data_IF_695194713037
#
_entry.id   IF_695194713037
#
_cell.length_a   1.000
_cell.length_b   1.000
_cell.length_c   1.000
_cell.angle_alpha   90.00
_cell.angle_beta   90.00
_cell.angle_gamma   90.00
#
_symmetry.space_group_name_H-M   'P 1'
#
loop_
_entity.id
_entity.type
_entity.pdbx_description
1 polymer ?
#
# COMPACT_ATOMS: atom_id res chain seq x y z
N UNK A 1 19.77 31.08 13.63
CA UNK A 1 19.11 30.96 11.99
C UNK A 1 19.70 30.25 11.10
N UNK A 2 20.55 30.04 10.90
CA UNK A 2 21.99 28.80 10.06
C UNK A 2 21.58 27.29 10.80
N UNK A 3 22.00 26.80 12.09
CA UNK A 3 21.68 25.97 12.93
C UNK A 3 20.32 25.48 12.94
N UNK A 4 19.43 25.65 12.93
CA UNK A 4 18.16 25.02 12.62
C UNK A 4 17.87 24.67 11.39
N UNK A 5 18.20 24.96 10.14
CA UNK A 5 18.54 24.67 8.79
C UNK A 5 19.67 23.61 8.55
N UNK A 6 20.48 23.60 9.09
CA UNK A 6 21.42 22.28 9.13
C UNK A 6 21.09 20.87 10.09
N UNK A 7 20.42 21.45 11.08
CA UNK A 7 19.49 20.11 11.67
C UNK A 7 18.65 19.38 10.91
N UNK A 8 17.70 20.52 10.30
CA UNK A 8 16.30 20.14 9.37
C UNK A 8 16.95 18.92 8.55
N UNK A 9 18.27 19.45 8.17
CA UNK A 9 18.68 18.77 6.72
C UNK A 9 19.27 17.69 6.87
N UNK A 10 19.61 17.38 8.36
CA UNK A 10 20.44 16.23 9.01
C UNK A 10 19.02 15.39 9.41
N UNK A 11 17.81 15.49 9.41
CA UNK A 11 16.97 14.77 10.03
C UNK A 11 16.07 14.12 8.54
N UNK A 12 16.18 15.11 7.82
CA UNK A 12 16.16 15.00 5.83
C UNK A 12 16.82 13.48 5.94
N UNK A 13 18.03 13.76 5.85
CA UNK A 13 18.68 12.84 5.17
C UNK A 13 18.65 11.36 5.95
N UNK A 14 18.57 11.16 7.14
CA UNK A 14 18.39 10.52 8.10
C UNK A 14 16.75 9.39 7.60
N UNK A 15 15.57 9.95 7.36
CA UNK A 15 15.32 9.53 6.59
C UNK A 15 15.28 8.91 5.39
N UNK A 16 15.80 9.80 4.57
CA UNK A 16 16.08 8.92 3.01
C UNK A 16 17.38 7.96 3.12
N UNK A 17 17.86 7.74 4.30
CA UNK A 17 19.10 6.65 4.56
C UNK A 17 18.30 5.29 5.31
N UNK A 18 16.61 5.41 6.00
CA UNK A 18 15.88 4.67 6.67
C UNK A 18 16.35 3.50 5.84
N UNK A 19 16.41 2.44 6.44
CA UNK A 19 16.66 1.03 5.34
C UNK A 19 14.88 0.13 5.61
N UNK A 20 14.17 1.16 6.59
CA UNK A 20 12.94 0.16 6.98
C UNK A 20 11.95 1.15 6.27
N UNK A 21 12.12 2.56 5.44
CA UNK A 21 10.90 3.01 4.50
C UNK A 21 12.03 2.33 3.27
N UNK A 22 12.52 1.74 2.56
CA UNK A 22 12.78 1.30 1.55
C UNK A 22 11.94 0.20 0.85
N UNK A 23 11.25 0.26 -0.17
CA UNK A 23 10.18 0.00 -0.86
C UNK A 23 10.97 -1.43 -1.80
N UNK A 24 10.67 -2.82 -1.21
CA UNK A 24 11.63 -3.86 -2.01
C UNK A 24 11.44 -4.43 -3.15
N UNK A 25 10.17 -3.51 -3.51
CA UNK A 25 8.97 -4.21 -4.74
C UNK A 25 9.42 -3.17 -6.10
N UNK A 26 9.46 -2.12 -5.54
CA UNK A 26 9.65 -0.81 -6.57
C UNK A 26 11.68 -0.89 -6.96
N UNK A 27 11.83 -1.14 -5.49
CA UNK A 27 13.10 -0.62 -5.11
C UNK A 27 13.41 1.03 -5.38
N UNK A 28 12.24 1.35 -4.92
CA UNK A 28 12.09 2.80 -4.35
C UNK A 28 12.50 3.45 -3.21
N UNK A 29 13.63 3.97 -2.33
CA UNK A 29 13.69 4.32 -0.98
C UNK A 29 12.74 5.77 -0.45
N UNK A 30 12.82 6.13 0.61
CA UNK A 30 12.63 6.75 0.75
C UNK A 30 12.65 8.18 0.42
N UNK A 31 11.89 9.29 0.27
CA UNK A 31 12.61 10.46 -0.65
C UNK A 31 12.01 11.79 0.16
N UNK A 32 12.76 12.22 1.00
CA UNK A 32 12.21 13.57 1.67
C UNK A 32 12.87 14.51 0.59
N UNK A 33 11.68 15.40 -0.10
CA UNK A 33 11.54 16.15 -1.00
C UNK A 33 11.98 17.97 -0.44
N UNK A 34 11.32 17.68 1.22
CA UNK A 34 11.85 19.05 1.78
C UNK A 34 12.50 18.96 3.05
N UNK A 35 13.31 19.39 3.48
CA UNK A 35 14.14 19.85 4.83
C UNK A 35 13.59 19.67 5.92
N UNK A 36 12.70 20.40 6.15
CA UNK A 36 11.45 20.65 6.77
C UNK A 36 10.64 19.42 7.39
N UNK A 37 10.61 18.60 6.37
CA UNK A 37 9.09 17.66 6.77
C UNK A 37 9.01 17.35 8.29
N UNK A 38 10.13 16.84 8.93
CA UNK A 38 10.31 16.36 10.20
C UNK A 38 9.58 16.98 11.07
N UNK A 39 9.20 18.68 10.87
CA UNK A 39 8.27 19.51 11.68
C UNK A 39 7.03 19.54 10.72
N UNK A 40 6.63 19.50 9.98
CA UNK A 40 5.53 19.39 9.49
C UNK A 40 4.93 18.03 9.87
N UNK A 41 5.45 16.73 9.76
CA UNK A 41 4.92 16.21 10.29
C UNK A 41 4.52 15.14 11.69
N UNK A 42 5.18 16.81 12.80
CA UNK A 42 5.24 16.51 14.17
C UNK A 42 3.77 17.21 14.70
N UNK A 43 3.26 17.99 13.17
CA UNK A 43 1.95 19.10 13.66
C UNK A 43 0.98 18.40 12.77
N UNK A 44 0.94 17.03 11.40
CA UNK A 44 0.19 16.81 11.30
C UNK A 44 -1.07 16.03 12.42
N UNK A 45 -2.48 16.78 11.86
CA UNK A 45 -3.54 16.36 12.47
C UNK A 45 -4.47 15.66 11.78
N UNK A 46 -4.41 15.71 10.80
CA UNK A 46 -5.31 15.35 9.60
C UNK A 46 -4.73 14.64 8.36
N UNK A 47 -4.56 13.03 8.42
CA UNK A 47 -3.64 12.20 7.03
C UNK A 47 -4.95 12.03 6.32
N UNK A 48 -4.99 12.60 4.68
CA UNK A 48 -5.82 12.69 3.75
C UNK A 48 -5.36 11.16 2.81
N UNK A 49 -6.11 10.36 3.32
CA UNK A 49 -5.93 8.97 2.00
C UNK A 49 -6.52 8.87 1.04
N UNK A 50 -6.19 8.92 -0.27
CA UNK A 50 -6.81 8.75 -1.62
C UNK A 50 -7.07 7.08 -1.49
N UNK A 51 -8.39 6.83 -2.32
CA UNK A 51 -8.94 5.77 -2.30
C UNK A 51 -8.30 4.60 -2.78
N UNK A 52 -7.76 5.23 -4.10
CA UNK A 52 -7.64 4.49 -5.14
C UNK A 52 -6.11 4.55 -5.50
N UNK A 53 -5.10 3.62 -5.75
CA UNK A 53 -3.59 3.47 -5.63
C UNK A 53 -2.93 3.81 -4.22
N UNK A 54 -3.32 4.49 -3.36
CA UNK A 54 -2.74 4.55 -1.91
C UNK A 54 -3.22 3.25 -0.97
N UNK A 55 -4.65 3.29 -0.60
CA UNK A 55 -5.77 2.65 0.36
C UNK A 55 -5.64 0.98 -0.49
N UNK A 56 -5.87 1.06 -1.93
CA UNK A 56 -5.86 -0.70 -2.63
C UNK A 56 -4.87 -0.44 -4.19
N UNK A 57 -3.82 -1.52 -3.80
CA UNK A 57 -3.87 -1.91 -5.24
C UNK A 57 -4.53 -1.47 -6.59
N UNK A 58 -4.09 -1.29 -7.63
CA UNK A 58 -5.43 -1.17 -9.13
C UNK A 58 -5.87 -2.48 -9.32
N UNK A 59 -5.28 -3.71 -8.86
CA UNK A 59 -5.91 -5.68 -8.57
C UNK A 59 -7.06 -5.48 -8.04
N UNK A 60 -7.70 -5.60 -8.84
CA UNK A 60 -8.91 -6.64 -8.63
C UNK A 60 -9.28 -8.31 -8.62
N UNK A 61 -8.96 -8.89 -7.40
CA UNK A 61 -9.00 -10.64 -7.46
C UNK A 61 -10.20 -10.48 -6.86
N UNK A 62 -10.94 -11.60 -7.76
CA UNK A 62 -12.13 -12.43 -7.30
C UNK A 62 -12.40 -12.81 -6.43
N UNK A 63 -12.39 -12.76 -5.01
CA UNK A 63 -12.14 -13.81 -4.02
C UNK A 63 -13.20 -14.63 -3.34
N UNK A 64 -15.12 -14.68 -3.70
CA UNK A 64 -15.87 -14.81 -3.60
C UNK A 64 -16.87 -15.17 -4.63
N UNK A 65 -17.96 -15.89 -4.84
CA UNK A 65 -19.06 -15.67 -5.85
C UNK A 65 -20.20 -16.62 -5.01
N UNK A 66 -21.48 -16.69 -4.68
CA UNK A 66 -22.89 -17.37 -4.31
C UNK A 66 -23.51 -17.56 -5.41
N UNK A 67 -23.59 -18.94 -5.89
CA UNK A 67 -24.39 -19.40 -7.18
C UNK A 67 -25.31 -20.63 -6.33
N UNK A 68 -27.13 -20.60 -6.54
CA UNK A 68 -27.88 -21.26 -6.35
C UNK A 68 -27.54 -21.79 -4.72
N UNK A 69 -27.21 -21.05 -3.81
CA UNK A 69 -27.26 -20.78 -2.05
C UNK A 69 -25.98 -21.60 -1.82
N UNK A 70 -24.94 -22.01 -2.37
CA UNK A 70 -23.63 -22.26 -2.35
C UNK A 70 -22.82 -20.95 -2.59
N UNK A 71 -21.56 -20.97 -1.29
CA UNK A 71 -20.90 -19.74 -1.53
C UNK A 71 -19.57 -20.10 -1.63
N UNK A 72 -18.57 -20.14 -2.70
CA UNK A 72 -17.86 -20.19 -3.61
C UNK A 72 -16.47 -18.98 -3.21
N UNK A 73 -15.54 -19.88 -2.60
CA UNK A 73 -14.20 -18.67 -2.15
C UNK A 73 -13.61 -18.63 -0.89
N UNK A 74 -12.76 -19.91 -1.20
CA UNK A 74 -11.95 -20.01 -0.15
C UNK A 74 -11.40 -19.11 0.37
N UNK A 75 -10.56 -19.01 1.49
CA UNK A 75 -9.15 -18.05 2.00
C UNK A 75 -8.25 -17.38 1.14
N UNK A 76 -7.71 -18.76 0.63
CA UNK A 76 -6.69 -18.66 -0.35
C UNK A 76 -6.58 -18.35 -1.87
N UNK A 77 -7.78 -17.93 -2.10
CA UNK A 77 -8.17 -17.29 -3.61
C UNK A 77 -8.06 -18.30 -5.08
N UNK A 78 -8.46 -19.75 -4.93
CA UNK A 78 -9.01 -20.42 -5.55
C UNK A 78 -10.39 -20.73 -6.06
N UNK A 79 -10.85 -19.58 -6.13
CA UNK A 79 -12.42 -19.46 -6.63
C UNK A 79 -12.55 -19.68 -7.71
N UNK A 80 -11.25 -18.63 -8.96
CA UNK A 80 -11.33 -19.30 -10.48
C UNK A 80 -11.71 -20.65 -10.49
N UNK A 81 -10.60 -21.61 -9.76
CA UNK A 81 -10.62 -22.83 -9.98
C UNK A 81 -11.72 -23.86 -9.99
N UNK A 82 -12.84 -23.41 -8.90
CA UNK A 82 -13.75 -24.13 -8.36
C UNK A 82 -15.04 -23.28 -9.72
N UNK A 83 -14.82 -22.19 -9.68
CA UNK A 83 -15.72 -22.11 -10.92
C UNK A 83 -15.60 -22.45 -12.35
N UNK A 84 -14.48 -22.67 -12.85
CA UNK A 84 -14.52 -22.88 -13.77
C UNK A 84 -15.00 -25.23 -14.39
N UNK A 85 -14.56 -25.48 -12.43
CA UNK A 85 -14.92 -26.74 -12.54
C UNK A 85 -16.55 -26.78 -12.56
N UNK A 86 -17.36 -26.12 -11.81
CA UNK A 86 -18.89 -26.27 -12.66
C UNK A 86 -19.57 -25.81 -13.50
N UNK A 87 -18.59 -25.24 -14.55
CA UNK A 87 -19.65 -24.69 -15.89
C UNK A 87 -18.87 -26.07 -16.50
N UNK A 88 -18.20 -27.12 -16.03
CA UNK A 88 -17.78 -27.92 -17.40
C UNK A 88 -19.04 -29.01 -16.93
N UNK A 89 -19.14 -29.03 -15.41
CA UNK A 89 -20.12 -30.08 -14.97
C UNK A 89 -22.00 -29.95 -15.40
N UNK A 90 -22.00 -28.65 -15.98
CA UNK A 90 -23.55 -28.05 -16.50
C UNK A 90 -23.47 -27.97 -17.88
N UNK A 91 -22.84 -28.79 -18.10
CA UNK A 91 -22.84 -28.74 -20.05
C UNK A 91 -23.18 -30.46 -20.25
#
# INVERSE_FOLDING_TARGET
MVTLDLAKGVYAKFIDWDEQMFDRETCTPAHSANTAISEDLGQVEYVLSDRTGTLTENIMIFRRCCMSDTLYGENNGDALKVACQMLIHEC
#
